data_IF_162790305033
#
_entry.id   IF_162790305033
#
_cell.length_a   1.000
_cell.length_b   1.000
_cell.length_c   1.000
_cell.angle_alpha   90.00
_cell.angle_beta   90.00
_cell.angle_gamma   90.00
#
_symmetry.space_group_name_H-M   'P 1'
#
loop_
_entity.id
_entity.type
_entity.pdbx_description
1 polymer ?
#
# COMPACT_ATOMS: atom_id res chain seq x y z
N UNK A 1 -88.54 -70.39 40.27
CA UNK A 1 -88.53 -69.10 39.57
C UNK A 1 -87.19 -68.17 39.12
N UNK A 2 -86.73 -68.34 38.61
CA UNK A 2 -85.34 -67.35 38.54
C UNK A 2 -86.01 -67.11 36.46
N UNK A 3 -85.50 -65.63 36.78
CA UNK A 3 -85.97 -64.99 35.16
C UNK A 3 -84.60 -64.91 34.29
N UNK A 4 -84.32 -65.35 33.20
CA UNK A 4 -82.97 -65.39 32.84
C UNK A 4 -83.55 -64.36 31.63
N UNK A 5 -82.59 -63.02 32.02
CA UNK A 5 -82.48 -61.97 31.46
C UNK A 5 -81.91 -61.83 30.27
N UNK A 6 -82.51 -62.10 28.69
CA UNK A 6 -81.93 -62.09 27.34
C UNK A 6 -80.93 -60.98 27.51
N UNK A 7 -79.51 -61.18 26.71
CA UNK A 7 -78.86 -60.42 26.88
C UNK A 7 -79.29 -59.62 25.47
N UNK A 8 -79.29 -58.62 24.71
CA UNK A 8 -79.47 -57.70 23.67
C UNK A 8 -78.24 -58.07 22.53
N UNK A 9 -78.36 -59.02 21.32
CA UNK A 9 -77.11 -59.31 20.32
C UNK A 9 -76.68 -57.69 20.04
N UNK A 10 -76.05 -57.19 19.99
CA UNK A 10 -75.97 -56.25 19.34
C UNK A 10 -75.70 -56.02 17.53
N UNK A 11 -76.83 -55.65 17.18
CA UNK A 11 -76.55 -55.57 15.26
C UNK A 11 -75.50 -55.53 14.61
N UNK A 12 -75.32 -56.54 13.83
CA UNK A 12 -74.16 -57.27 13.21
C UNK A 12 -74.23 -56.18 11.84
N UNK A 13 -75.47 -55.80 10.82
CA UNK A 13 -75.57 -54.52 10.01
C UNK A 13 -74.89 -53.21 10.41
N UNK A 14 -75.22 -52.96 11.68
CA UNK A 14 -74.61 -51.55 11.94
C UNK A 14 -72.84 -51.43 12.08
N UNK A 15 -72.48 -52.36 12.70
CA UNK A 15 -70.97 -52.39 12.64
C UNK A 15 -70.41 -52.87 11.15
N UNK A 16 -70.80 -53.42 10.27
CA UNK A 16 -70.67 -53.59 9.19
C UNK A 16 -70.89 -52.18 8.19
N UNK A 17 -71.71 -51.36 8.46
CA UNK A 17 -71.40 -50.43 7.89
C UNK A 17 -70.45 -49.54 8.53
N UNK A 18 -70.46 -49.47 9.47
CA UNK A 18 -69.46 -48.53 10.11
C UNK A 18 -68.09 -49.22 9.96
N UNK A 19 -67.93 -49.93 9.61
CA UNK A 19 -66.46 -50.59 9.77
C UNK A 19 -66.58 -50.19 7.84
N UNK A 20 -67.38 -50.08 7.14
CA UNK A 20 -67.04 -49.72 5.35
C UNK A 20 -66.55 -48.10 5.43
N UNK A 21 -67.78 -47.47 6.68
CA UNK A 21 -67.40 -45.48 6.65
C UNK A 21 -65.96 -45.26 7.07
N UNK A 22 -65.41 -46.50 8.05
CA UNK A 22 -63.77 -46.09 8.36
C UNK A 22 -63.28 -46.74 7.46
N UNK A 23 -63.58 -47.48 6.79
CA UNK A 23 -61.96 -47.97 5.53
C UNK A 23 -62.29 -47.09 4.56
N UNK A 24 -63.21 -46.48 3.90
CA UNK A 24 -63.72 -44.97 3.24
C UNK A 24 -62.44 -44.07 3.12
N UNK A 25 -62.81 -43.43 4.84
CA UNK A 25 -62.18 -42.51 5.65
C UNK A 25 -60.48 -42.50 5.43
N UNK A 26 -60.23 -43.87 5.99
CA UNK A 26 -58.70 -44.15 5.65
C UNK A 26 -58.14 -44.52 4.84
N UNK A 27 -59.22 -44.94 3.27
CA UNK A 27 -58.61 -44.64 2.18
C UNK A 27 -58.46 -43.17 1.32
N UNK A 28 -59.78 -42.23 2.10
CA UNK A 28 -59.26 -41.40 1.44
C UNK A 28 -58.57 -40.40 1.99
N UNK A 29 -57.76 -40.13 3.75
CA UNK A 29 -57.11 -40.07 4.35
C UNK A 29 -55.57 -40.58 3.61
N UNK A 30 -55.30 -41.41 3.00
CA UNK A 30 -54.16 -42.11 2.90
C UNK A 30 -53.73 -42.08 1.16
N UNK A 31 -54.74 -41.30 0.31
CA UNK A 31 -54.94 -40.75 -0.99
C UNK A 31 -54.11 -39.21 -0.61
N UNK A 32 -54.94 -38.92 0.27
CA UNK A 32 -54.81 -37.02 0.89
C UNK A 32 -53.53 -37.22 1.17
N UNK A 33 -52.47 -37.95 1.87
CA UNK A 33 -51.30 -37.96 2.52
C UNK A 33 -50.71 -38.29 1.50
N UNK A 34 -50.72 -39.46 0.34
CA UNK A 34 -49.86 -39.34 -1.09
C UNK A 34 -49.83 -38.22 -1.66
N UNK A 35 -50.92 -37.65 -1.82
CA UNK A 35 -51.49 -37.08 -3.10
C UNK A 35 -50.15 -35.40 -2.33
N UNK A 36 -50.21 -35.54 -0.97
CA UNK A 36 -49.59 -34.30 -0.38
C UNK A 36 -47.78 -34.49 -0.36
N UNK A 37 -47.64 -36.05 -0.04
CA UNK A 37 -46.42 -36.17 -0.48
C UNK A 37 -45.42 -36.10 -1.68
N UNK A 38 -46.52 -36.15 -2.94
CA UNK A 38 -47.07 -35.89 -3.99
C UNK A 38 -46.20 -34.80 -4.59
N UNK A 39 -46.73 -33.86 -4.11
CA UNK A 39 -47.11 -32.23 -4.53
C UNK A 39 -45.70 -31.52 -3.66
N UNK A 40 -45.86 -32.07 -2.61
CA UNK A 40 -44.73 -31.22 -1.61
C UNK A 40 -43.46 -31.59 -1.22
N UNK A 41 -43.38 -32.82 -0.95
CA UNK A 41 -42.04 -33.72 -0.61
C UNK A 41 -41.17 -34.07 -1.54
N UNK A 42 -41.70 -34.87 -2.81
CA UNK A 42 -41.03 -35.36 -3.29
C UNK A 42 -39.95 -34.38 -4.17
N UNK A 43 -40.21 -33.28 -4.30
CA UNK A 43 -39.47 -32.11 -5.08
C UNK A 43 -38.04 -31.48 -4.22
N UNK A 44 -37.75 -31.88 -3.03
CA UNK A 44 -37.38 -31.65 -2.29
C UNK A 44 -36.32 -32.38 -1.44
N UNK A 45 -35.16 -31.64 -2.12
CA UNK A 45 -33.77 -32.39 -1.91
C UNK A 45 -32.60 -31.78 -0.68
N UNK A 46 -32.31 -32.29 -0.02
CA UNK A 46 -31.55 -32.10 1.37
C UNK A 46 -30.60 -32.72 2.03
N UNK A 47 -29.81 -32.02 2.57
CA UNK A 47 -28.25 -32.37 2.16
C UNK A 47 -27.89 -31.67 3.78
N UNK A 48 -26.96 -32.26 4.13
CA UNK A 48 -26.10 -32.49 5.91
C UNK A 48 -24.76 -31.76 5.38
N UNK A 49 -24.54 -32.11 4.40
CA UNK A 49 -22.55 -31.34 3.80
C UNK A 49 -22.59 -30.21 3.53
N UNK A 50 -23.05 -29.10 4.08
CA UNK A 50 -22.89 -27.63 3.61
C UNK A 50 -22.03 -26.79 4.07
N UNK A 51 -21.37 -26.32 3.86
CA UNK A 51 -20.04 -25.34 4.42
C UNK A 51 -20.23 -23.99 3.96
N UNK A 52 -20.27 -23.39 5.32
CA UNK A 52 -20.19 -21.08 4.81
C UNK A 52 -18.78 -21.20 4.16
N UNK A 53 -18.35 -20.85 2.74
CA UNK A 53 -17.49 -20.63 1.95
C UNK A 53 -17.57 -19.08 1.89
N UNK A 54 -16.16 -18.53 1.72
CA UNK A 54 -15.63 -16.96 1.53
C UNK A 54 -14.39 -17.02 1.21
N UNK A 55 -14.13 -15.89 0.07
CA UNK A 55 -12.50 -15.32 0.42
C UNK A 55 -11.81 -14.92 1.43
N UNK A 56 -11.12 -15.88 1.67
CA UNK A 56 -9.79 -15.77 2.69
C UNK A 56 -8.89 -14.44 2.40
N UNK A 57 -8.45 -13.49 2.88
CA UNK A 57 -7.56 -12.31 2.77
C UNK A 57 -6.59 -12.89 3.73
N UNK A 58 -5.34 -13.47 3.29
CA UNK A 58 -4.67 -13.67 3.66
C UNK A 58 -3.31 -12.26 4.78
N UNK A 59 -3.33 -12.25 5.81
CA UNK A 59 -2.58 -10.59 6.07
C UNK A 59 -1.19 -11.07 6.65
N UNK A 60 0.11 -10.61 5.99
CA UNK A 60 1.43 -10.98 5.41
C UNK A 60 1.77 -9.34 5.45
N UNK A 61 3.23 -9.16 6.77
CA UNK A 61 4.05 -8.39 6.57
C UNK A 61 4.83 -7.97 6.01
N UNK A 62 5.03 -6.68 5.47
CA UNK A 62 5.95 -6.71 4.42
C UNK A 62 7.24 -5.63 4.86
N UNK A 63 7.74 -5.90 6.06
CA UNK A 63 8.78 -5.68 6.63
C UNK A 63 9.00 -6.59 7.74
N UNK A 64 10.31 -7.00 7.74
CA UNK A 64 10.89 -7.95 8.90
C UNK A 64 10.74 -7.37 9.93
N UNK A 65 10.02 -7.86 11.33
CA UNK A 65 10.21 -7.07 12.96
C UNK A 65 9.87 -8.06 13.97
N UNK A 66 10.04 -7.74 15.42
CA UNK A 66 9.32 -7.99 16.42
C UNK A 66 8.03 -7.59 16.75
N UNK A 67 7.04 -8.20 17.20
CA UNK A 67 5.86 -7.84 17.10
C UNK A 67 5.35 -7.17 18.71
N UNK A 68 5.36 -6.00 18.33
CA UNK A 68 5.33 -5.20 20.32
C UNK A 68 3.71 -5.36 20.24
N UNK A 69 2.49 -5.25 19.82
CA UNK A 69 1.37 -5.41 19.74
C UNK A 69 0.84 -6.38 18.90
N UNK A 70 -0.75 -6.63 19.70
CA UNK A 70 -1.50 -7.67 18.73
C UNK A 70 -3.06 -6.73 19.07
N UNK A 71 -3.87 -6.87 18.18
CA UNK A 71 -4.72 -5.25 18.21
C UNK A 71 -6.37 -6.11 18.61
N UNK A 72 -6.03 -7.15 18.05
CA UNK A 72 -7.58 -8.31 17.61
C UNK A 72 -6.85 -9.44 17.63
N UNK A 73 -8.22 -10.22 18.20
CA UNK A 73 -8.25 -11.57 18.34
C UNK A 73 -8.98 -12.27 17.62
N UNK A 74 -9.13 -13.62 17.49
CA UNK A 74 -9.95 -15.05 16.65
C UNK A 74 -11.43 -14.21 16.94
N UNK A 75 -12.01 -14.45 15.80
CA UNK A 75 -13.77 -13.86 16.07
C UNK A 75 -13.86 -12.47 15.64
N UNK A 76 -12.63 -11.76 15.79
CA UNK A 76 -12.77 -10.11 16.20
C UNK A 76 -13.26 -9.50 14.86
N UNK A 77 -14.06 -8.56 14.29
CA UNK A 77 -14.80 -7.96 13.28
C UNK A 77 -13.62 -7.08 13.04
N UNK A 78 -13.20 -6.68 11.99
CA UNK A 78 -12.50 -5.01 11.63
C UNK A 78 -12.74 -4.82 10.67
N UNK A 79 -12.46 -3.26 10.43
CA UNK A 79 -12.76 -2.27 9.64
C UNK A 79 -11.54 -2.00 8.83
N UNK A 80 -12.13 -2.03 6.95
CA UNK A 80 -10.98 -1.60 6.60
C UNK A 80 -9.76 -0.19 6.62
N UNK A 81 -8.85 -0.58 7.26
CA UNK A 81 -7.88 0.15 7.63
C UNK A 81 -7.07 0.33 8.60
N UNK A 82 -7.91 -0.51 9.68
CA UNK A 82 -7.82 -0.70 11.37
C UNK A 82 -6.58 -1.45 11.41
N UNK A 83 -6.28 -1.41 12.33
CA UNK A 83 -4.19 -1.73 12.76
C UNK A 83 -4.32 -2.70 13.29
N UNK A 84 -3.78 -3.82 12.72
CA UNK A 84 -4.00 -5.35 13.07
C UNK A 84 -2.84 -6.22 14.36
N UNK A 85 -1.48 -5.23 13.85
CA UNK A 85 -0.53 -5.80 14.54
C UNK A 85 0.35 -4.92 14.76
N UNK A 86 0.96 -3.96 15.45
CA UNK A 86 2.15 -3.37 15.77
C UNK A 86 3.44 -3.76 15.43
N UNK A 87 4.13 -3.67 14.77
CA UNK A 87 5.97 -4.11 15.30
C UNK A 87 6.68 -3.29 16.26
N UNK A 88 7.75 -3.14 16.31
CA UNK A 88 8.74 -2.31 16.96
C UNK A 88 9.02 -1.63 16.12
N UNK A 89 8.84 -0.14 16.35
CA UNK A 89 9.31 0.79 15.05
C UNK A 89 10.53 1.47 15.07
N UNK A 90 11.33 0.66 16.61
CA UNK A 90 12.62 2.08 16.62
C UNK A 90 13.64 2.07 15.81
N UNK A 91 14.20 1.23 14.72
CA UNK A 91 15.22 0.91 14.21
C UNK A 91 14.74 1.62 13.16
N UNK A 92 13.16 1.44 12.82
CA UNK A 92 12.92 2.43 11.45
C UNK A 92 12.88 3.76 11.78
N UNK A 93 12.09 4.10 13.04
CA UNK A 93 12.19 5.51 13.37
C UNK A 93 13.71 6.49 12.80
N UNK A 94 14.36 5.70 13.86
CA UNK A 94 16.06 5.76 13.45
C UNK A 94 16.64 6.25 12.38
N UNK A 95 15.90 4.76 11.34
CA UNK A 95 16.63 5.06 10.32
C UNK A 95 15.94 6.71 9.45
N UNK A 96 14.49 6.80 9.47
CA UNK A 96 13.57 7.77 8.97
C UNK A 96 14.29 9.23 9.39
N UNK A 97 14.92 9.12 10.58
CA UNK A 97 15.64 10.18 11.30
C UNK A 97 16.89 10.50 10.46
N UNK A 98 17.64 9.63 10.55
CA UNK A 98 18.81 9.60 9.64
C UNK A 98 18.53 9.94 8.15
N UNK A 99 18.28 9.22 7.35
CA UNK A 99 17.71 10.31 6.26
C UNK A 99 16.91 11.54 6.23
N UNK A 100 16.26 12.12 7.50
CA UNK A 100 16.28 13.29 7.16
C UNK A 100 17.22 14.41 7.72
N UNK A 101 18.62 13.65 8.61
CA UNK A 101 19.72 14.49 8.60
C UNK A 101 20.37 14.30 7.46
N UNK A 102 20.39 13.50 6.57
CA UNK A 102 21.31 13.25 4.80
C UNK A 102 20.45 14.37 4.26
N UNK A 103 19.43 14.54 4.10
CA UNK A 103 18.94 15.42 3.68
C UNK A 103 18.57 16.92 3.85
N UNK A 104 19.34 17.31 5.24
CA UNK A 104 19.93 18.45 5.81
C UNK A 104 21.09 18.64 5.23
N UNK A 105 22.20 17.57 5.28
CA UNK A 105 23.12 17.68 5.00
C UNK A 105 23.78 18.02 2.99
N UNK A 106 22.76 17.25 2.27
CA UNK A 106 22.50 17.81 1.38
C UNK A 106 22.03 18.88 0.80
N UNK A 107 21.10 19.20 1.39
CA UNK A 107 20.97 20.85 1.67
C UNK A 107 21.69 22.09 2.09
N UNK A 108 22.74 21.93 2.87
CA UNK A 108 23.71 22.27 3.06
C UNK A 108 24.99 22.71 2.23
N UNK A 109 25.46 20.91 1.86
CA UNK A 109 26.53 20.79 0.88
C UNK A 109 26.19 22.08 -0.69
N UNK A 110 25.08 21.73 -0.92
CA UNK A 110 24.25 22.09 -2.02
C UNK A 110 24.62 23.97 -1.89
N UNK A 111 24.15 24.52 -0.77
CA UNK A 111 24.40 25.93 -0.36
C UNK A 111 25.90 26.24 -0.34
N UNK A 112 26.49 24.81 -0.02
CA UNK A 112 27.93 25.62 -0.02
C UNK A 112 28.95 25.62 -1.22
N UNK A 113 28.50 24.94 -2.27
CA UNK A 113 28.44 24.88 -3.48
C UNK A 113 27.94 26.16 -4.36
N UNK A 114 27.15 26.39 -4.23
CA UNK A 114 26.33 28.14 -4.38
C UNK A 114 27.11 29.14 -4.32
N UNK A 115 27.64 28.81 -2.58
CA UNK A 115 28.65 30.17 -2.22
C UNK A 115 29.86 29.81 -3.21
N UNK A 116 30.62 29.04 -2.97
CA UNK A 116 32.00 28.95 -3.94
C UNK A 116 31.42 29.05 -5.17
N UNK A 117 30.41 28.77 -5.97
CA UNK A 117 30.28 29.64 -7.34
C UNK A 117 29.72 31.37 -7.61
N UNK A 118 29.29 31.36 -6.46
CA UNK A 118 28.69 33.04 -6.05
C UNK A 118 30.62 34.10 -6.33
N UNK A 119 31.17 33.38 -5.15
CA UNK A 119 32.62 33.93 -5.18
C UNK A 119 33.74 34.03 -6.51
N UNK A 120 33.46 32.26 -6.90
CA UNK A 120 34.45 32.41 -8.13
C UNK A 120 33.85 33.54 -9.30
N UNK A 121 32.41 34.05 -9.66
CA UNK A 121 31.55 34.79 -10.12
C UNK A 121 32.30 36.37 -9.92
N UNK A 122 32.43 36.47 -8.88
CA UNK A 122 32.72 37.56 -7.76
C UNK A 122 34.37 38.06 -8.36
N UNK A 123 35.40 36.64 -8.18
CA UNK A 123 36.67 37.03 -8.76
C UNK A 123 36.71 37.23 -10.37
N UNK A 124 36.00 36.84 -11.36
CA UNK A 124 36.05 36.96 -12.53
C UNK A 124 35.72 38.51 -12.92
N UNK A 125 34.84 39.11 -12.17
CA UNK A 125 34.43 40.84 -12.53
C UNK A 125 35.61 41.53 -11.93
N UNK A 126 36.17 40.81 -10.99
CA UNK A 126 37.64 41.62 -10.50
C UNK A 126 38.47 41.69 -11.60
N UNK A 127 38.24 40.36 -12.03
CA UNK A 127 40.14 40.18 -13.27
C UNK A 127 39.31 40.87 -14.13
N UNK A 128 37.71 41.08 -14.60
CA UNK A 128 37.53 42.25 -16.14
C UNK A 128 37.81 43.20 -15.70
N UNK A 129 37.32 43.93 -14.58
CA UNK A 129 37.73 45.22 -14.11
C UNK A 129 39.47 45.90 -14.17
N UNK A 130 40.26 44.66 -13.63
CA UNK A 130 41.50 44.73 -13.98
C UNK A 130 41.90 44.70 -15.07
N UNK A 131 41.82 43.67 -16.33
CA UNK A 131 41.35 44.02 -17.74
C UNK A 131 41.38 45.45 -18.36
N UNK A 132 40.23 45.72 -18.11
CA UNK A 132 39.49 46.86 -18.79
C UNK A 132 41.05 48.42 -18.19
N UNK A 133 41.37 48.25 -16.92
CA UNK A 133 41.95 49.33 -16.56
C UNK A 133 43.51 49.30 -17.23
N UNK A 134 44.11 48.03 -17.29
CA UNK A 134 45.50 48.11 -18.43
C UNK A 134 44.96 48.07 -19.68
N UNK A 135 44.22 47.87 -20.71
CA UNK A 135 43.80 48.20 -21.57
C UNK A 135 43.46 49.89 -22.01
N UNK A 136 43.07 50.38 -20.62
CA UNK A 136 42.31 52.03 -20.78
C UNK A 136 43.87 52.55 -20.36
N UNK A 137 45.08 52.12 -19.88
CA UNK A 137 46.23 52.98 -19.40
C UNK A 137 47.10 51.83 -20.73
N UNK A 138 47.42 51.36 -21.35
CA UNK A 138 47.68 50.92 -22.65
C UNK A 138 47.24 51.74 -23.54
N UNK A 139 45.97 51.91 -24.26
CA UNK A 139 45.16 52.94 -24.69
C UNK A 139 45.51 54.70 -24.91
N UNK A 140 45.85 54.76 -23.21
CA UNK A 140 46.37 56.14 -22.91
C UNK A 140 48.18 56.22 -23.03
N UNK A 141 48.77 55.43 -23.40
CA UNK A 141 50.35 55.96 -23.73
C UNK A 141 50.34 55.15 -25.25
N UNK A 142 49.65 54.63 -26.05
CA UNK A 142 49.60 54.66 -27.31
C UNK A 142 49.27 56.01 -27.96
N UNK A 143 48.33 56.78 -27.17
CA UNK A 143 47.69 58.04 -28.09
C UNK A 143 48.93 59.00 -27.40
N UNK A 144 49.96 58.51 -26.55
CA UNK A 144 51.14 59.79 -26.54
C UNK A 144 52.05 59.03 -27.32
N UNK A 145 51.90 57.73 -28.02
CA UNK A 145 53.21 57.27 -28.41
C UNK A 145 54.05 58.22 -29.50
N UNK A 146 55.07 58.81 -29.72
CA UNK A 146 55.25 59.61 -30.91
C UNK A 146 56.09 61.04 -30.79
N UNK A 147 55.30 61.61 -29.08
CA UNK A 147 56.04 62.95 -28.44
C UNK A 147 56.80 62.09 -27.49
N UNK A 148 57.79 62.98 -26.91
CA UNK A 148 58.95 62.59 -26.04
C UNK A 148 58.27 61.79 -24.96
N UNK A 149 56.89 61.90 -24.79
CA UNK A 149 56.59 62.09 -23.39
C UNK A 149 56.42 60.01 -22.81
N UNK A 150 56.09 59.47 -23.73
CA UNK A 150 56.16 57.83 -23.13
C UNK A 150 57.36 56.91 -24.04
N UNK A 151 58.36 56.93 -23.54
CA UNK A 151 59.28 55.58 -23.91
C UNK A 151 59.39 54.60 -24.63
N UNK A 152 59.49 53.63 -25.74
CA UNK A 152 59.56 52.16 -25.97
C UNK A 152 59.06 51.34 -24.72
N UNK A 153 60.08 51.25 -23.75
CA UNK A 153 60.14 50.52 -23.02
C UNK A 153 58.64 50.85 -21.89
N UNK A 154 58.27 52.16 -21.69
CA UNK A 154 57.18 52.09 -20.95
C UNK A 154 55.92 51.39 -21.83
N UNK A 155 55.80 51.62 -23.04
CA UNK A 155 54.78 50.93 -23.92
C UNK A 155 54.93 49.36 -23.78
N UNK A 156 55.84 48.73 -24.16
CA UNK A 156 56.26 47.24 -23.50
C UNK A 156 55.77 46.63 -22.74
N UNK A 157 56.04 47.74 -21.36
CA UNK A 157 55.62 47.88 -20.14
C UNK A 157 54.60 47.15 -20.38
N UNK A 158 52.95 48.49 -20.95
CA UNK A 158 52.08 48.34 -21.03
C UNK A 158 51.07 47.11 -21.69
N UNK A 159 51.57 46.39 -22.49
CA UNK A 159 51.14 45.55 -23.57
C UNK A 159 51.83 44.36 -22.59
N UNK A 160 52.48 44.13 -21.80
CA UNK A 160 52.97 42.86 -20.92
C UNK A 160 51.74 43.21 -19.93
N UNK A 161 51.18 44.16 -19.12
CA UNK A 161 50.36 44.59 -18.23
C UNK A 161 48.88 43.91 -18.98
N UNK A 162 49.01 44.38 -20.44
CA UNK A 162 47.61 43.58 -21.00
C UNK A 162 47.28 42.35 -20.74
N UNK A 163 48.43 41.69 -21.38
CA UNK A 163 48.59 40.57 -21.98
C UNK A 163 48.62 39.34 -20.19
N UNK A 164 49.49 40.18 -19.12
CA UNK A 164 49.39 39.42 -17.64
C UNK A 164 47.45 39.73 -17.26
N UNK A 165 46.91 40.69 -17.54
CA UNK A 165 45.62 40.70 -16.36
C UNK A 165 44.55 39.89 -17.64
N UNK A 166 44.85 39.59 -18.66
CA UNK A 166 44.51 38.58 -19.48
C UNK A 166 44.53 37.03 -19.28
N UNK A 167 45.49 36.55 -19.30
CA UNK A 167 46.18 35.35 -18.44
C UNK A 167 45.31 35.27 -17.17
N UNK A 168 45.84 36.05 -16.55
CA UNK A 168 44.78 35.85 -14.74
C UNK A 168 43.48 35.99 -15.44
N UNK A 169 42.40 36.85 -16.18
CA UNK A 169 41.04 36.37 -16.10
C UNK A 169 40.89 35.36 -17.18
N UNK A 170 41.53 34.65 -17.76
CA UNK A 170 41.37 32.92 -18.46
C UNK A 170 41.45 32.34 -16.94
N UNK A 171 42.30 32.39 -16.35
CA UNK A 171 42.53 31.66 -15.00
C UNK A 171 41.16 31.35 -13.76
N UNK A 172 41.06 32.66 -13.88
CA UNK A 172 39.43 32.85 -12.95
C UNK A 172 37.81 32.08 -13.66
N UNK A 173 38.20 32.65 -14.85
CA UNK A 173 36.83 31.75 -15.54
C UNK A 173 36.93 30.76 -16.22
N UNK A 174 38.44 29.54 -16.04
CA UNK A 174 38.39 28.47 -15.68
C UNK A 174 37.45 27.76 -14.40
N UNK A 175 38.19 28.73 -13.58
CA UNK A 175 37.56 28.51 -12.05
C UNK A 175 36.02 28.22 -11.87
N UNK A 176 35.31 29.71 -11.81
CA UNK A 176 34.10 29.78 -12.71
C UNK A 176 33.52 28.62 -13.35
N UNK A 177 33.92 28.38 -14.51
CA UNK A 177 33.40 26.90 -14.96
C UNK A 177 33.10 25.48 -14.23
N UNK A 178 34.50 25.65 -13.56
CA UNK A 178 35.07 24.48 -13.29
C UNK A 178 33.48 24.41 -11.30
N UNK A 179 33.99 25.53 -10.80
CA UNK A 179 32.82 25.46 -9.72
C UNK A 179 31.15 25.75 -10.36
N UNK A 180 30.96 26.01 -11.28
CA UNK A 180 29.44 25.96 -12.20
C UNK A 180 29.31 24.58 -12.88
N UNK A 181 30.23 23.72 -12.96
CA UNK A 181 29.59 22.29 -12.99
C UNK A 181 29.58 21.48 -11.95
N UNK A 182 30.19 21.57 -10.75
CA UNK A 182 29.85 21.21 -9.97
C UNK A 182 28.54 21.40 -9.03
N UNK A 183 28.59 22.72 -8.98
CA UNK A 183 26.48 22.93 -8.67
C UNK A 183 26.04 22.65 -9.51
N UNK A 184 25.93 21.69 -11.00
CA UNK A 184 25.26 21.34 -12.09
C UNK A 184 24.59 22.76 -12.31
N UNK A 185 24.49 22.75 -13.57
CA UNK A 185 23.93 24.11 -14.36
C UNK A 185 23.10 24.46 -14.41
N UNK A 186 22.26 25.74 -13.53
CA UNK A 186 21.15 26.18 -13.22
C UNK A 186 19.47 25.56 -12.99
N UNK A 187 20.22 24.19 -12.21
CA UNK A 187 18.91 23.12 -11.79
C UNK A 187 18.45 23.89 -10.03
N UNK A 188 17.15 23.92 -10.16
CA UNK A 188 16.60 24.17 -8.62
C UNK A 188 17.18 23.55 -7.93
N UNK A 189 17.55 23.73 -6.60
CA UNK A 189 17.87 22.74 -5.38
C UNK A 189 17.37 21.72 -5.56
N UNK A 190 16.05 21.49 -5.40
CA UNK A 190 14.74 20.51 -4.98
C UNK A 190 15.18 19.93 -6.16
N UNK A 191 15.60 19.59 -7.25
CA UNK A 191 16.34 18.88 -8.53
C UNK A 191 17.54 18.53 -8.37
N UNK A 192 18.49 18.85 -7.82
CA UNK A 192 19.80 18.94 -7.36
C UNK A 192 20.06 17.26 -7.17
N UNK A 193 20.46 16.44 -8.06
CA UNK A 193 20.73 14.72 -7.63
C UNK A 193 20.92 14.10 -6.06
N UNK A 194 21.78 15.22 -5.19
CA UNK A 194 22.00 14.39 -4.57
C UNK A 194 21.09 14.86 -2.87
N UNK A 195 20.10 15.98 -3.31
CA UNK A 195 18.94 16.35 -2.76
C UNK A 195 17.67 15.31 -2.85
N UNK A 196 17.37 15.09 -4.19
CA UNK A 196 16.33 14.59 -4.62
C UNK A 196 16.94 12.81 -4.42
N UNK A 197 18.06 11.95 -4.60
CA UNK A 197 18.52 10.88 -3.33
C UNK A 197 18.09 10.93 -2.11
N UNK A 198 18.50 12.35 -1.47
CA UNK A 198 18.39 11.97 0.09
C UNK A 198 16.36 12.29 0.38
N UNK A 199 15.84 12.77 -0.83
CA UNK A 199 14.48 12.88 -0.58
C UNK A 199 13.94 11.23 -0.60
N UNK A 200 14.73 10.47 -1.63
CA UNK A 200 14.44 9.01 -1.90
C UNK A 200 14.46 8.18 -0.47
N UNK A 201 15.91 8.44 0.15
CA UNK A 201 15.81 7.64 1.23
C UNK A 201 15.16 7.85 2.54
N UNK A 202 14.26 9.14 2.30
CA UNK A 202 12.98 9.66 3.40
C UNK A 202 12.11 9.28 3.15
N UNK A 203 11.77 8.85 1.75
CA UNK A 203 10.62 8.23 1.25
C UNK A 203 10.64 6.75 1.79
N UNK A 204 11.85 6.26 1.68
CA UNK A 204 11.80 4.88 1.49
C UNK A 204 11.85 4.68 3.49
N UNK A 205 12.49 4.98 3.99
CA UNK A 205 12.42 4.95 5.42
C UNK A 205 10.64 5.75 5.85
N UNK A 206 10.27 6.47 4.99
CA UNK A 206 9.15 6.53 5.92
C UNK A 206 8.20 5.23 5.54
N UNK A 207 7.71 4.83 4.31
CA UNK A 207 7.19 3.72 4.07
C UNK A 207 7.31 2.95 4.79
N UNK A 208 8.65 2.18 4.98
CA UNK A 208 9.16 1.07 5.83
C UNK A 208 8.81 1.50 7.40
N UNK A 209 8.59 2.69 7.95
CA UNK A 209 7.90 3.25 9.20
C UNK A 209 6.60 2.81 9.27
N UNK A 210 5.77 3.03 7.84
CA UNK A 210 4.28 3.00 7.71
C UNK A 210 3.39 1.49 8.28
N UNK A 211 5.21 0.55 7.31
CA UNK A 211 5.01 -0.81 7.62
C UNK A 211 4.99 -1.39 8.70
N UNK A 212 5.31 -0.78 9.56
CA UNK A 212 5.72 -1.35 11.06
C UNK A 212 4.21 -1.47 11.36
N UNK A 213 2.98 -0.80 10.66
CA UNK A 213 1.85 -1.12 11.37
C UNK A 213 0.92 -1.98 10.12
N UNK A 214 0.67 -3.15 10.42
CA UNK A 214 -0.26 -3.84 9.57
C UNK A 214 -1.55 -3.81 9.99
N UNK A 215 -2.27 -3.22 8.59
CA UNK A 215 -3.60 -2.65 8.87
C UNK A 215 -4.41 -4.07 7.88
N UNK A 216 -5.56 -4.14 8.11
CA UNK A 216 -6.57 -4.54 7.26
C UNK A 216 -7.15 -3.93 5.92
N UNK A 217 -6.83 -4.57 4.76
CA UNK A 217 -7.18 -4.27 3.13
C UNK A 217 -8.41 -4.13 3.32
N UNK A 218 -9.39 -4.84 3.87
CA UNK A 218 -11.06 -4.88 4.04
C UNK A 218 -11.56 -5.33 5.09
N UNK A 219 -12.97 -5.13 5.37
CA UNK A 219 -13.22 -5.47 6.59
C UNK A 219 -13.97 -6.75 6.59
N UNK A 220 -14.13 -7.07 7.95
CA UNK A 220 -14.14 -8.16 7.82
C UNK A 220 -14.02 -8.96 9.08
N UNK A 221 -14.31 -10.56 9.39
CA UNK A 221 -14.05 -11.33 10.48
C UNK A 221 -12.73 -11.96 10.85
N UNK A 222 -12.37 -11.63 11.79
CA UNK A 222 -10.85 -12.56 11.93
C UNK A 222 -10.90 -13.93 11.85
N UNK A 223 -10.60 -15.06 10.80
CA UNK A 223 -11.20 -16.28 10.98
C UNK A 223 -9.48 -16.85 12.11
N UNK A 224 -8.72 -16.93 11.80
CA UNK A 224 -7.21 -17.23 12.31
C UNK A 224 -6.27 -16.46 12.86
N UNK A 225 -5.39 -16.62 13.59
CA UNK A 225 -4.38 -15.46 14.21
C UNK A 225 -3.84 -16.53 14.60
N UNK A 226 -2.25 -16.24 13.81
CA UNK A 226 -1.12 -16.97 13.95
C UNK A 226 -0.13 -16.50 14.41
N UNK A 227 0.03 -14.93 15.23
CA UNK A 227 1.13 -13.92 15.42
C UNK A 227 1.03 -14.14 16.69
N UNK A 228 1.85 -13.97 17.78
CA UNK A 228 1.98 -13.88 19.14
C UNK A 228 3.09 -12.68 19.28
N UNK A 229 2.55 -11.45 20.23
CA UNK A 229 2.87 -10.26 21.07
C UNK A 229 4.60 -10.99 21.92
N UNK A 230 6.17 -10.48 21.14
CA UNK A 230 7.35 -11.03 21.19
C UNK A 230 7.41 -11.93 20.28
N UNK A 231 7.12 -12.29 19.15
CA UNK A 231 7.49 -12.99 18.05
C UNK A 231 7.67 -11.86 16.72
N UNK A 232 9.25 -13.07 16.16
CA UNK A 232 10.02 -12.27 15.20
C UNK A 232 9.11 -12.74 13.98
N UNK A 233 8.45 -11.84 13.06
CA UNK A 233 8.13 -12.01 11.92
C UNK A 233 9.15 -12.28 10.82
N UNK A 234 8.75 -12.49 9.96
CA UNK A 234 9.79 -12.21 7.84
C UNK A 234 8.61 -11.62 7.63
N UNK A 235 8.89 -11.01 6.24
CA UNK A 235 8.13 -10.44 5.17
C UNK A 235 7.50 -11.49 4.31
N UNK A 236 6.04 -11.26 4.19
CA UNK A 236 5.06 -12.39 3.48
C UNK A 236 5.13 -13.50 4.32
N UNK A 237 5.02 -13.66 5.85
CA UNK A 237 4.66 -14.56 6.91
C UNK A 237 3.24 -14.81 7.20
N UNK A 238 2.42 -15.48 6.95
CA UNK A 238 0.98 -15.46 7.31
C UNK A 238 0.76 -15.07 8.55
N UNK A 239 0.05 -13.78 8.98
CA UNK A 239 -0.01 -13.64 10.73
C UNK A 239 -1.24 -13.39 10.78
N UNK A 240 -2.52 -13.52 10.01
CA UNK A 240 -3.82 -13.84 10.26
C UNK A 240 -4.49 -13.66 9.14
N UNK A 241 -6.24 -14.33 9.10
CA UNK A 241 -6.72 -14.38 7.93
C UNK A 241 -8.22 -13.31 8.02
N UNK A 242 -8.54 -12.87 7.15
CA UNK A 242 -9.93 -12.34 7.63
C UNK A 242 -11.04 -12.29 6.68
N UNK A 243 -12.00 -12.71 7.04
CA UNK A 243 -13.02 -12.65 6.06
C UNK A 243 -13.95 -12.25 6.08
N UNK A 244 -14.40 -11.28 4.73
CA UNK A 244 -15.56 -10.77 4.43
C UNK A 244 -16.84 -11.32 4.50
N UNK A 245 -17.21 -10.60 5.78
CA UNK A 245 -18.55 -10.80 5.86
C UNK A 245 -19.84 -10.38 4.76
N UNK A 246 -19.80 -9.71 3.84
CA UNK A 246 -20.63 -9.55 2.56
C UNK A 246 -20.31 -10.27 1.23
N UNK A 247 -19.45 -11.01 1.45
CA UNK A 247 -19.30 -12.43 0.55
C UNK A 247 -18.92 -13.56 0.63
N UNK A 248 -19.76 -14.16 1.31
CA UNK A 248 -20.20 -15.46 1.68
C UNK A 248 -21.34 -16.06 0.71
N UNK A 249 -20.77 -17.40 0.55
CA UNK A 249 -21.40 -18.53 -0.34
C UNK A 249 -21.67 -19.71 0.50
N UNK A 250 -22.70 -20.78 0.12
CA UNK A 250 -22.55 -21.59 0.83
C UNK A 250 -22.17 -22.85 -0.10
N UNK A 251 -21.11 -24.17 -0.36
CA UNK A 251 -21.34 -24.77 -0.80
C UNK A 251 -21.57 -26.33 -0.22
N UNK A 252 -22.44 -26.55 -1.03
CA UNK A 252 -23.73 -27.93 -0.50
C UNK A 252 -23.23 -28.63 -1.66
N UNK A 253 -22.76 -29.86 -1.08
CA UNK A 253 -22.40 -31.20 -1.47
C UNK A 253 -23.65 -32.52 -1.90
N UNK A 254 -24.09 -32.13 -3.06
CA UNK A 254 -25.72 -33.26 -3.06
C UNK A 254 -25.00 -34.57 -3.82
N UNK A 255 -25.47 -36.09 -3.59
CA UNK A 255 -25.36 -37.02 -4.19
C UNK A 255 -25.59 -36.94 -5.38
N UNK A 256 -24.84 -37.77 -6.39
CA UNK A 256 -25.55 -38.05 -7.61
C UNK A 256 -26.57 -38.06 -8.34
N UNK A 257 -26.84 -38.74 -7.26
CA UNK A 257 -28.36 -39.25 -7.85
C UNK A 257 -29.31 -37.94 -7.23
N UNK A 258 -29.28 -37.32 -6.37
CA UNK A 258 -30.26 -36.29 -6.17
C UNK A 258 -29.32 -34.68 -7.46
N UNK A 259 -28.98 -34.87 -7.80
CA UNK A 259 -28.02 -33.35 -9.11
C UNK A 259 -29.49 -33.87 -10.18
N UNK A 260 -29.77 -35.11 -10.11
CA UNK A 260 -30.23 -35.20 -11.63
C UNK A 260 -32.11 -34.15 -12.37
N UNK A 261 -32.36 -33.68 -11.03
CA UNK A 261 -33.12 -32.46 -10.77
C UNK A 261 -33.04 -31.36 -10.36
N UNK A 262 -31.87 -31.07 -10.69
CA UNK A 262 -31.16 -29.58 -9.91
C UNK A 262 -31.11 -28.41 -11.07
N UNK A 263 -31.25 -27.27 -10.76
CA UNK A 263 -31.35 -26.48 -12.08
C UNK A 263 -30.53 -25.48 -11.51
N UNK A 264 -29.94 -24.65 -11.65
CA UNK A 264 -29.73 -23.42 -11.32
C UNK A 264 -30.33 -22.25 -11.34
N UNK A 265 -30.60 -21.07 -10.46
CA UNK A 265 -31.62 -20.44 -9.75
C UNK A 265 -32.78 -20.97 -9.06
N UNK A 266 -32.93 -22.48 -8.62
CA UNK A 266 -33.83 -22.90 -7.70
C UNK A 266 -33.52 -22.31 -6.74
N UNK A 267 -34.80 -21.81 -5.80
CA UNK A 267 -34.35 -21.61 -4.57
C UNK A 267 -34.53 -21.98 -3.24
N UNK A 268 -33.26 -21.46 -2.47
CA UNK A 268 -32.51 -22.21 -1.44
C UNK A 268 -33.03 -21.94 -0.15
N UNK A 269 -33.26 -22.76 0.90
CA UNK A 269 -33.03 -22.81 2.42
C UNK A 269 -32.21 -23.31 3.28
N UNK A 270 -31.55 -22.26 3.67
CA UNK A 270 -30.63 -22.45 4.68
C UNK A 270 -31.19 -22.76 6.05
#
# INVERSE_FOLDING_TARGET
MAEIKQSDIPNQAKRKKSLGIFIVILLILSIACALYWFFFLKDFEETEDAYVAGHLVMITPQVNGTVRKVMYDDTDVVKKGDVLVALDDSDFQLAYDRAQNELIQAIRQNKQQTAVNSKAKAQVLLRKADLARAQADLRRRESLAGTEAVSGEELSHARAAVVQAQAALKAVEAEEVSAQAALGSNIPLRQQPAVQTAISHIKDAWLNLQRTQIRSPIGGQIAKRNVQVGQRISQGAALMAVVPLTDLWVDANFKESQLRKMKIGQPVEM
#
